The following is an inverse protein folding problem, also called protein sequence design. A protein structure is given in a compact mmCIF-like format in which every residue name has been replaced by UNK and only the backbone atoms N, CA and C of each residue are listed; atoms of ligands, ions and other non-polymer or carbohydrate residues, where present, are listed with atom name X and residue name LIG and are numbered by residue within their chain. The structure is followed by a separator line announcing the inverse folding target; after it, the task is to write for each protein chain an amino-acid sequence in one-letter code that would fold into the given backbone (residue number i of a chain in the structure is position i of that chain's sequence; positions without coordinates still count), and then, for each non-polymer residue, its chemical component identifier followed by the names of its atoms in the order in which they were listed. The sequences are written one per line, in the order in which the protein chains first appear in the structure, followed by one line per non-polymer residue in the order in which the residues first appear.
data_IF_160023144189
#
_entry.id   IF_160023144189
#
_cell.length_a   1.000
_cell.length_b   1.000
_cell.length_c   1.000
_cell.angle_alpha   90.00
_cell.angle_beta   90.00
_cell.angle_gamma   90.00
#
_symmetry.space_group_name_H-M   'P 1'
#
loop_
_entity.id
_entity.type
_entity.pdbx_description
1 polymer ?
#
# COMPACT_ATOMS: atom_id res chain seq x y z
N UNK A 1 24.51 -45.83 -58.38
CA UNK A 1 24.61 -44.27 -58.90
C UNK A 1 23.31 -43.44 -57.87
N UNK A 2 23.83 -42.60 -57.22
CA UNK A 2 23.42 -41.52 -56.02
C UNK A 2 21.91 -42.03 -55.94
N UNK A 3 21.52 -42.86 -54.92
CA UNK A 3 20.22 -42.61 -53.77
C UNK A 3 20.65 -41.52 -52.47
N UNK A 4 20.71 -39.73 -53.12
CA UNK A 4 20.91 -39.18 -51.70
C UNK A 4 19.54 -38.16 -51.86
N UNK A 5 19.41 -37.65 -51.15
CA UNK A 5 18.56 -36.51 -50.95
C UNK A 5 17.13 -36.35 -50.88
N UNK A 6 16.42 -37.47 -49.85
CA UNK A 6 14.73 -37.13 -49.51
C UNK A 6 14.70 -37.18 -47.82
N UNK A 7 15.74 -37.94 -47.22
CA UNK A 7 15.54 -38.26 -45.65
C UNK A 7 15.88 -37.06 -44.82
N UNK A 8 17.42 -35.98 -45.58
CA UNK A 8 17.63 -35.30 -45.14
C UNK A 8 17.09 -33.62 -45.16
N UNK A 9 15.94 -33.45 -45.56
CA UNK A 9 15.27 -32.76 -45.65
C UNK A 9 14.00 -32.48 -45.18
N UNK A 10 13.37 -33.87 -44.36
CA UNK A 10 12.22 -33.93 -43.75
C UNK A 10 12.66 -33.93 -42.07
N UNK A 11 13.82 -34.26 -42.07
CA UNK A 11 14.42 -33.92 -40.46
C UNK A 11 14.58 -32.34 -40.42
N UNK A 12 15.24 -32.07 -41.03
CA UNK A 12 15.63 -30.32 -41.04
C UNK A 12 14.55 -29.46 -40.76
N UNK A 13 13.37 -29.69 -41.45
CA UNK A 13 12.44 -28.88 -41.69
C UNK A 13 12.03 -28.95 -39.74
N UNK A 14 11.61 -30.56 -40.14
CA UNK A 14 10.91 -31.19 -38.22
C UNK A 14 11.74 -30.13 -37.78
N UNK A 15 13.56 -30.20 -36.94
CA UNK A 15 13.98 -29.72 -36.34
C UNK A 15 14.00 -28.17 -36.46
N UNK A 16 14.15 -27.71 -37.24
CA UNK A 16 13.77 -25.96 -37.44
C UNK A 16 12.35 -25.77 -36.95
N UNK A 17 11.39 -26.56 -37.34
CA UNK A 17 9.84 -26.30 -36.26
C UNK A 17 9.74 -26.50 -34.74
N UNK A 18 10.73 -27.47 -34.78
CA UNK A 18 10.64 -27.48 -33.29
C UNK A 18 11.47 -26.48 -32.80
N UNK A 19 12.64 -26.14 -33.01
CA UNK A 19 13.71 -24.68 -32.80
C UNK A 19 13.08 -23.29 -33.04
N UNK A 20 11.31 -23.38 -33.43
CA UNK A 20 10.82 -21.98 -33.34
C UNK A 20 9.26 -22.20 -32.39
N UNK A 21 9.48 -23.35 -31.68
CA UNK A 21 8.67 -23.75 -30.28
C UNK A 21 9.41 -23.05 -29.28
N UNK A 22 10.81 -23.31 -28.95
CA UNK A 22 11.62 -23.19 -27.85
C UNK A 22 11.81 -21.90 -28.00
N UNK A 23 12.02 -20.49 -28.47
CA UNK A 23 12.43 -19.57 -28.25
C UNK A 23 10.55 -18.97 -28.26
N UNK A 24 10.25 -19.09 -26.48
CA UNK A 24 8.94 -18.13 -26.46
C UNK A 24 9.12 -16.85 -26.73
N UNK A 25 8.32 -16.34 -27.47
CA UNK A 25 7.70 -15.45 -27.83
C UNK A 25 7.01 -14.35 -27.42
N UNK A 26 7.58 -14.22 -25.51
CA UNK A 26 6.28 -14.29 -24.65
C UNK A 26 6.28 -12.77 -24.55
N UNK A 27 5.49 -11.74 -24.13
CA UNK A 27 5.08 -10.50 -24.06
C UNK A 27 6.28 -9.70 -23.04
N UNK A 28 6.89 -8.87 -23.36
CA UNK A 28 7.84 -8.06 -22.43
C UNK A 28 7.34 -6.65 -22.87
N UNK A 29 7.06 -6.36 -21.30
CA UNK A 29 6.67 -4.82 -21.23
C UNK A 29 8.26 -3.67 -21.37
N UNK A 30 8.31 -2.95 -21.92
CA UNK A 30 9.38 -2.14 -22.40
C UNK A 30 9.10 -0.72 -20.97
N UNK A 31 7.91 0.25 -21.64
CA UNK A 31 7.43 1.33 -21.22
C UNK A 31 5.91 1.23 -20.58
N UNK A 32 5.63 1.85 -19.59
CA UNK A 32 4.41 2.06 -19.43
C UNK A 32 4.65 3.69 -19.28
N UNK A 33 3.24 4.27 -19.99
CA UNK A 33 3.55 6.21 -20.41
C UNK A 33 2.01 6.41 -20.24
N UNK A 34 1.45 7.11 -19.71
CA UNK A 34 2.10 7.76 -18.29
C UNK A 34 2.74 7.27 -17.14
N UNK A 35 3.85 6.95 -16.71
CA UNK A 35 4.15 6.23 -15.54
C UNK A 35 2.98 6.74 -14.48
N UNK A 36 2.25 7.64 -14.38
CA UNK A 36 0.90 7.87 -12.94
C UNK A 36 0.10 8.27 -13.52
N UNK A 37 -0.95 7.77 -13.15
CA UNK A 37 -2.29 8.12 -13.47
C UNK A 37 -3.39 7.54 -12.21
N UNK A 38 -5.04 8.97 -12.43
CA UNK A 38 -5.75 8.25 -11.91
C UNK A 38 -6.87 7.71 -12.13
N UNK A 39 -7.78 6.95 -11.13
CA UNK A 39 -8.84 6.18 -11.35
C UNK A 39 -9.26 6.87 -12.80
N UNK A 40 -9.96 5.71 -13.63
CA UNK A 40 -10.56 6.10 -14.54
C UNK A 40 -9.86 6.73 -15.84
N UNK A 41 -8.70 7.14 -15.86
CA UNK A 41 -7.90 7.58 -16.89
C UNK A 41 -6.69 6.14 -17.59
N UNK A 42 -6.50 6.99 -18.51
CA UNK A 42 -5.87 5.77 -19.93
C UNK A 42 -4.23 6.05 -19.95
N UNK A 43 -3.74 5.03 -20.03
CA UNK A 43 -2.23 5.10 -20.38
C UNK A 43 -1.74 3.88 -20.89
N UNK A 44 -0.79 4.12 -21.33
CA UNK A 44 -0.11 3.26 -22.65
C UNK A 44 1.12 2.11 -22.14
N UNK A 45 0.72 0.68 -22.73
CA UNK A 45 1.74 0.07 -22.43
C UNK A 45 2.50 -0.35 -23.49
N UNK A 46 3.89 0.07 -24.10
CA UNK A 46 4.79 -0.30 -24.83
C UNK A 46 5.80 -1.37 -24.70
N UNK A 47 6.10 -2.21 -25.50
CA UNK A 47 6.62 -3.07 -25.61
C UNK A 47 6.84 -3.98 -26.80
N UNK A 48 7.05 -5.46 -27.04
CA UNK A 48 7.80 -6.29 -27.85
C UNK A 48 6.52 -7.79 -27.32
N UNK A 49 6.29 -8.12 -28.64
CA UNK A 49 5.50 -9.83 -29.04
C UNK A 49 4.11 -10.03 -28.04
N UNK A 50 3.45 -8.76 -27.92
CA UNK A 50 1.91 -8.89 -27.54
C UNK A 50 0.81 -9.07 -28.38
N UNK A 51 1.48 -9.97 -30.09
CA UNK A 51 0.66 -10.14 -31.10
C UNK A 51 -0.38 -9.20 -31.61
N UNK A 52 -1.00 -9.39 -32.50
CA UNK A 52 -1.90 -8.71 -33.34
C UNK A 52 -3.26 -8.29 -33.04
N UNK A 53 -4.04 -9.34 -31.51
CA UNK A 53 -4.95 -9.08 -30.83
C UNK A 53 -4.76 -9.56 -29.39
N UNK A 54 -5.52 -9.23 -28.33
CA UNK A 54 -5.35 -9.31 -27.25
C UNK A 54 -5.25 -10.95 -27.05
N UNK A 55 -6.58 -11.36 -27.50
CA UNK A 55 -6.56 -13.41 -27.82
C UNK A 55 -7.17 -13.43 -26.38
N UNK A 56 -6.27 -14.32 -25.46
CA UNK A 56 -6.49 -15.08 -24.36
C UNK A 56 -5.24 -13.97 -22.63
N UNK A 57 -5.24 -13.42 -23.83
CA UNK A 57 -4.02 -12.51 -23.06
C UNK A 57 -4.95 -11.10 -22.26
N UNK A 58 -4.38 -10.71 -20.63
CA UNK A 58 -5.34 -9.90 -19.87
C UNK A 58 -4.18 -8.95 -19.78
N UNK A 59 -4.31 -7.84 -19.44
CA UNK A 59 -3.46 -6.95 -18.43
C UNK A 59 -3.83 -7.14 -17.11
N UNK A 60 -3.13 -6.86 -16.65
CA UNK A 60 -3.67 -6.89 -14.87
C UNK A 60 -2.45 -6.20 -14.10
N UNK A 61 -3.18 -5.63 -12.97
CA UNK A 61 -2.32 -4.76 -12.19
C UNK A 61 -2.45 -5.42 -11.04
N UNK A 62 -1.15 -5.78 -10.11
CA UNK A 62 -1.10 -5.97 -8.95
C UNK A 62 -0.80 -5.23 -8.20
N UNK A 63 -1.32 -4.94 -6.83
CA UNK A 63 -0.69 -4.24 -5.79
C UNK A 63 -0.98 -5.41 -4.81
N UNK A 64 0.09 -6.24 -3.92
CA UNK A 64 0.28 -7.01 -3.51
C UNK A 64 -0.59 -7.97 -3.56
N UNK A 65 -0.89 -8.71 -2.73
CA UNK A 65 -1.53 -10.43 -3.17
C UNK A 65 -3.33 -10.10 -4.45
N UNK A 66 -3.70 -8.71 -4.35
CA UNK A 66 -4.91 -8.55 -5.19
C UNK A 66 -4.13 -8.29 -6.71
N UNK A 67 -4.69 -9.10 -7.73
CA UNK A 67 -4.48 -8.73 -9.00
C UNK A 67 -6.04 -8.42 -9.26
N UNK A 68 -5.77 -7.32 -10.57
CA UNK A 68 -7.35 -6.90 -11.11
C UNK A 68 -7.18 -6.74 -12.40
N UNK A 69 -7.81 -7.39 -12.95
CA UNK A 69 -7.76 -7.48 -14.53
C UNK A 69 -8.37 -6.05 -15.42
N UNK A 70 -8.29 -5.57 -16.63
CA UNK A 70 -8.46 -4.44 -16.87
C UNK A 70 -9.26 -4.21 -17.99
N UNK A 71 -10.25 -3.43 -18.57
CA UNK A 71 -10.60 -3.08 -20.07
C UNK A 71 -9.47 -2.37 -20.59
N UNK A 72 -9.03 -3.66 -21.39
CA UNK A 72 -8.30 -2.59 -22.82
C UNK A 72 -8.93 -2.49 -23.33
N UNK A 73 -8.42 -0.90 -24.03
CA UNK A 73 -9.25 -0.36 -25.07
C UNK A 73 -8.82 -0.49 -26.52
N UNK A 74 -7.36 -0.61 -27.02
CA UNK A 74 -7.08 -0.98 -27.57
C UNK A 74 -5.42 -2.44 -27.54
N UNK A 75 -5.35 -3.00 -28.82
CA UNK A 75 -4.36 -3.90 -28.57
C UNK A 75 -3.55 -4.04 -30.07
N UNK A 76 -2.15 -3.89 -29.97
CA UNK A 76 -1.57 -3.74 -30.94
C UNK A 76 0.18 -4.34 -30.87
N UNK A 77 0.78 -5.50 -31.36
CA UNK A 77 2.02 -5.90 -31.31
C UNK A 77 3.04 -5.00 -30.59
N UNK A 78 3.36 -3.95 -30.01
CA UNK A 78 4.00 -3.22 -29.72
C UNK A 78 3.61 -2.07 -28.86
N UNK A 79 2.03 -2.35 -28.79
CA UNK A 79 1.45 -1.06 -27.70
C UNK A 79 -0.18 -1.69 -27.29
N UNK A 80 -0.75 -1.48 -25.92
CA UNK A 80 -1.68 -1.31 -25.57
C UNK A 80 -2.26 -0.03 -24.56
N UNK A 81 -3.33 0.11 -24.93
CA UNK A 81 -3.91 1.17 -24.30
C UNK A 81 -5.29 0.60 -23.73
N UNK A 82 -4.88 1.11 -22.34
CA UNK A 82 -5.51 0.07 -20.78
C UNK A 82 -6.61 1.73 -20.65
N UNK A 83 -7.99 1.17 -19.84
CA UNK A 83 -8.61 2.00 -18.89
C UNK A 83 -8.27 1.56 -17.61
N UNK A 84 -7.82 2.66 -16.78
CA UNK A 84 -7.87 2.07 -15.22
C UNK A 84 -9.35 1.92 -14.51
N UNK A 85 -9.24 0.80 -13.82
CA UNK A 85 -10.77 0.83 -12.69
C UNK A 85 -11.09 2.43 -12.42
N UNK A 86 -12.26 2.95 -12.48
CA UNK A 86 -12.54 3.89 -11.59
C UNK A 86 -12.17 3.95 -9.92
N UNK A 87 -12.50 2.58 -9.22
CA UNK A 87 -12.86 3.30 -7.70
C UNK A 87 -11.27 2.00 -7.10
N UNK A 88 -9.81 2.15 -8.21
CA UNK A 88 -8.57 1.61 -7.59
C UNK A 88 -7.63 2.63 -6.52
N UNK A 89 -7.75 2.27 -5.06
CA UNK A 89 -7.31 3.17 -4.29
C UNK A 89 -5.88 3.53 -4.97
N UNK A 90 -5.22 4.79 -4.57
CA UNK A 90 -4.11 5.43 -4.84
C UNK A 90 -2.85 4.58 -4.14
N UNK A 91 -1.57 4.23 -4.90
CA UNK A 91 -0.46 3.63 -4.02
C UNK A 91 0.34 2.65 -5.86
N UNK A 92 1.50 2.18 -5.44
CA UNK A 92 2.48 1.90 -5.92
C UNK A 92 1.87 0.26 -6.47
N UNK A 93 1.37 0.36 -7.99
CA UNK A 93 1.33 -0.94 -8.21
C UNK A 93 2.26 -1.23 -9.42
N UNK A 94 1.73 -2.55 -9.97
CA UNK A 94 3.15 -3.33 -10.73
C UNK A 94 1.73 -3.73 -11.74
N UNK A 95 2.32 -3.70 -13.11
CA UNK A 95 1.43 -3.73 -14.77
C UNK A 95 2.55 -4.85 -15.18
N UNK A 96 1.69 -5.85 -15.48
CA UNK A 96 1.79 -7.37 -16.62
C UNK A 96 1.00 -7.36 -17.34
N UNK A 97 1.46 -8.22 -18.08
CA UNK A 97 0.01 -9.05 -19.19
C UNK A 97 0.45 -10.72 -18.59
N UNK A 98 -0.69 -11.18 -18.59
CA UNK A 98 -0.99 -12.48 -18.33
C UNK A 98 -1.57 -13.51 -19.31
N UNK A 99 -1.01 -14.17 -19.99
CA UNK A 99 -1.29 -15.43 -21.08
C UNK A 99 -2.55 -16.30 -20.35
N UNK A 100 -3.69 -16.88 -20.25
CA UNK A 100 -4.48 -17.41 -19.44
C UNK A 100 -4.45 -18.77 -20.02
N UNK A 101 -4.03 -18.69 -21.82
CA UNK A 101 -4.18 -20.34 -22.26
C UNK A 101 -2.64 -21.07 -21.69
N UNK A 102 -1.35 -20.11 -21.36
CA UNK A 102 -0.65 -21.38 -21.30
C UNK A 102 0.03 -20.99 -20.08
N UNK A 103 -0.91 -19.99 -19.02
CA UNK A 103 -0.48 -19.70 -17.31
C UNK A 103 1.11 -19.00 -17.88
N UNK A 104 1.39 -18.52 -18.60
CA UNK A 104 3.04 -17.58 -18.61
C UNK A 104 2.41 -15.85 -18.66
N UNK A 105 2.81 -15.14 -17.93
CA UNK A 105 3.11 -13.59 -17.45
C UNK A 105 4.21 -12.94 -17.64
N UNK A 106 4.22 -11.34 -18.52
CA UNK A 106 5.35 -10.83 -18.82
C UNK A 106 6.30 -10.13 -17.88
N UNK A 107 7.18 -9.64 -17.79
CA UNK A 107 7.92 -8.99 -17.06
C UNK A 107 6.59 -8.25 -16.26
N UNK A 108 7.14 -7.42 -15.31
CA UNK A 108 5.99 -5.99 -14.57
C UNK A 108 6.94 -4.45 -14.66
N UNK A 109 6.30 -3.88 -14.58
CA UNK A 109 6.46 -2.27 -14.82
C UNK A 109 5.93 -1.78 -13.47
N UNK A 110 6.42 -0.55 -13.06
CA UNK A 110 5.81 0.15 -12.29
C UNK A 110 4.32 1.24 -12.65
N UNK A 111 4.04 1.00 -12.36
CA UNK A 111 2.64 2.53 -12.24
C UNK A 111 2.15 2.79 -11.11
N UNK A 112 2.25 4.16 -10.54
CA UNK A 112 1.88 5.01 -9.27
C UNK A 112 0.70 5.68 -9.25
N UNK A 113 -0.51 4.95 -8.92
CA UNK A 113 -2.15 5.42 -8.87
C UNK A 113 -1.97 6.07 -7.95
N UNK A 114 -2.11 7.98 -8.23
CA UNK A 114 -2.39 8.86 -7.47
C UNK A 114 -4.27 9.11 -7.18
N UNK A 115 -4.56 9.79 -6.22
CA UNK A 115 -5.97 10.14 -5.39
C UNK A 115 -6.80 10.57 -6.91
N UNK A 116 -6.49 11.62 -7.43
CA UNK A 116 -7.16 12.48 -8.20
C UNK A 116 -6.06 12.48 -9.30
N UNK A 117 -6.47 13.33 -11.03
CA UNK A 117 -5.20 13.86 -11.46
C UNK A 117 -4.65 14.61 -11.49
N UNK A 118 -3.62 14.75 -12.07
CA UNK A 118 -2.59 15.86 -11.23
C UNK A 118 -1.58 16.20 -12.82
N UNK A 119 -1.00 17.59 -12.72
CA UNK A 119 -0.61 17.85 -14.45
C UNK A 119 0.96 16.62 -14.31
N UNK A 120 1.55 16.19 -15.61
CA UNK A 120 2.41 15.93 -15.41
C UNK A 120 3.95 16.40 -15.24
N UNK A 121 3.95 17.75 -15.51
CA UNK A 121 4.71 18.56 -15.31
C UNK A 121 5.18 18.91 -13.82
N UNK A 122 4.49 18.27 -12.83
CA UNK A 122 4.63 18.39 -11.49
C UNK A 122 5.30 17.40 -11.61
N UNK A 123 6.76 17.17 -11.01
CA UNK A 123 8.11 16.09 -11.01
C UNK A 123 7.62 15.59 -9.36
N UNK A 124 7.43 16.61 -8.26
CA UNK A 124 8.25 15.92 -7.17
C UNK A 124 6.58 15.33 -6.50
N UNK A 125 7.32 13.96 -6.72
CA UNK A 125 6.07 12.81 -5.86
C UNK A 125 5.22 13.61 -4.62
N UNK A 126 5.78 14.08 -3.71
CA UNK A 126 5.02 14.65 -2.35
C UNK A 126 4.17 15.74 -2.84
N UNK A 127 4.63 16.38 -3.62
CA UNK A 127 3.85 17.49 -4.28
C UNK A 127 2.54 16.87 -5.22
N UNK A 128 2.87 15.83 -5.81
CA UNK A 128 1.79 15.52 -6.64
C UNK A 128 1.06 14.39 -5.89
N UNK A 129 1.37 13.88 -4.83
CA UNK A 129 0.54 13.06 -3.76
C UNK A 129 -0.76 14.29 -2.95
N UNK A 130 -0.07 15.33 -2.81
CA UNK A 130 -0.79 16.52 -1.73
C UNK A 130 -1.92 16.99 -2.92
N UNK A 131 -1.25 17.49 -4.19
CA UNK A 131 -2.46 18.17 -4.87
C UNK A 131 -3.38 16.81 -5.44
N UNK A 132 -2.90 15.77 -5.67
CA UNK A 132 -3.82 14.64 -6.05
C UNK A 132 -5.05 14.70 -4.76
N UNK A 133 -4.72 14.46 -3.55
CA UNK A 133 -5.51 14.06 -1.88
C UNK A 133 -6.74 15.61 -2.24
N UNK A 134 -5.62 16.77 -2.26
CA UNK A 134 -6.48 17.82 -2.82
C UNK A 134 -7.27 18.09 -3.63
N UNK A 135 -7.48 17.72 -4.94
CA UNK A 135 -8.24 17.47 -6.18
C UNK A 135 -9.54 16.66 -5.74
N UNK A 136 -8.74 14.85 -5.03
CA UNK A 136 -10.34 14.29 -4.83
C UNK A 136 -10.88 14.62 -4.02
N UNK A 137 -10.75 14.64 -2.32
CA UNK A 137 -10.96 15.56 -1.03
C UNK A 137 -11.22 16.78 -1.26
N UNK A 138 -11.56 17.48 -2.16
CA UNK A 138 -11.96 18.90 -2.31
C UNK A 138 -11.40 19.89 -1.24
N UNK A 139 -9.96 19.25 -0.93
CA UNK A 139 -9.31 20.27 -0.06
C UNK A 139 -9.48 22.03 -0.59
N UNK A 140 -9.00 22.76 0.70
CA UNK A 140 -8.63 24.50 -0.24
C UNK A 140 -7.53 24.22 -0.65
N UNK A 141 -7.17 25.42 -1.36
CA UNK A 141 -5.55 25.80 -1.39
C UNK A 141 -4.97 26.19 -0.61
N UNK A 142 -5.21 26.43 0.42
CA UNK A 142 -4.85 27.11 1.87
C UNK A 142 -4.03 26.06 2.47
N UNK A 143 -5.09 24.82 2.16
CA UNK A 143 -4.43 23.13 2.85
C UNK A 143 -4.06 22.25 2.06
N UNK A 144 -3.24 22.47 0.78
CA UNK A 144 -2.37 22.31 -0.29
C UNK A 144 -1.11 22.96 0.29
N UNK A 145 -1.31 24.79 0.08
CA UNK A 145 0.17 25.55 0.66
C UNK A 145 0.60 24.79 1.65
N UNK A 146 -0.40 24.89 3.05
CA UNK A 146 0.17 24.37 4.53
C UNK A 146 0.32 23.15 4.65
N UNK A 147 0.51 21.92 3.98
CA UNK A 147 0.72 20.88 3.63
C UNK A 147 2.34 20.72 2.84
N UNK A 148 2.91 21.77 1.52
CA UNK A 148 3.72 21.76 1.12
C UNK A 148 5.07 22.42 1.75
N UNK A 149 4.16 23.86 2.70
CA UNK A 149 4.99 24.29 3.54
C UNK A 149 5.55 23.70 4.66
N UNK A 150 5.02 22.91 5.57
CA UNK A 150 4.93 21.71 6.47
C UNK A 150 6.12 20.31 5.67
N UNK A 151 5.90 20.43 4.77
CA UNK A 151 6.84 19.24 3.86
C UNK A 151 7.87 18.31 4.39
N UNK A 152 8.80 19.19 5.64
CA UNK A 152 9.86 18.54 6.73
C UNK A 152 9.08 18.10 7.38
N UNK A 153 7.88 17.37 7.44
CA UNK A 153 6.95 17.14 8.91
C UNK A 153 6.23 15.79 8.24
N UNK A 154 6.38 15.54 7.51
CA UNK A 154 5.56 14.48 6.02
C UNK A 154 6.25 13.70 5.25
N UNK A 155 6.66 14.39 4.60
CA UNK A 155 7.71 14.11 3.29
C UNK A 155 8.01 12.48 3.56
N UNK A 156 8.96 12.38 5.22
CA UNK A 156 9.79 11.19 5.51
C UNK A 156 8.20 9.68 5.64
N UNK A 157 7.22 10.08 6.46
CA UNK A 157 6.24 9.60 6.82
C UNK A 157 5.41 9.19 4.84
N UNK A 158 5.40 10.05 3.81
CA UNK A 158 4.69 10.02 2.62
C UNK A 158 5.75 8.80 1.79
N UNK A 159 7.49 8.86 2.12
CA UNK A 159 8.27 7.85 1.26
C UNK A 159 7.95 6.58 1.95
N UNK A 160 8.19 6.75 3.04
CA UNK A 160 8.21 5.34 4.10
C UNK A 160 6.78 4.58 3.45
N UNK A 161 5.55 5.14 3.68
CA UNK A 161 4.14 4.78 2.87
C UNK A 161 4.07 4.35 1.48
N UNK A 162 5.19 5.46 0.29
CA UNK A 162 4.81 4.90 -1.20
C UNK A 162 6.05 3.48 -1.28
N UNK A 163 6.91 3.74 -0.64
CA UNK A 163 7.48 2.13 -0.31
C UNK A 163 7.55 1.11 0.35
N UNK A 164 6.20 1.32 0.89
CA UNK A 164 5.82 0.60 1.81
C UNK A 164 5.14 -0.54 1.25
N UNK A 165 5.91 -2.21 1.61
CA UNK A 165 5.28 -3.19 0.60
C UNK A 165 3.68 -3.76 1.19
N UNK A 166 3.37 -4.95 0.73
CA UNK A 166 2.05 -5.05 1.05
C UNK A 166 1.39 -5.54 1.89
N UNK A 167 2.58 -6.91 2.86
CA UNK A 167 1.66 -6.64 4.26
C UNK A 167 2.81 -6.34 5.18
N UNK A 168 1.93 -6.59 6.24
CA UNK A 168 3.24 -5.60 7.22
C UNK A 168 2.88 -6.73 8.27
N UNK A 169 4.34 -7.60 8.43
CA UNK A 169 4.33 -8.84 10.12
C UNK A 169 4.63 -7.85 10.84
N UNK A 170 3.85 -7.79 11.85
CA UNK A 170 3.68 -7.06 13.13
C UNK A 170 4.15 -8.25 14.00
N UNK A 171 5.48 -8.51 14.61
CA UNK A 171 5.62 -9.44 15.68
C UNK A 171 5.01 -9.15 16.98
N UNK A 172 4.68 -9.67 17.19
CA UNK A 172 3.51 -9.25 18.69
C UNK A 172 4.57 -10.89 20.12
N UNK A 173 4.68 -9.92 21.00
CA UNK A 173 4.90 -10.77 22.59
C UNK A 173 4.80 -9.93 23.67
N UNK A 174 4.42 -10.30 24.62
CA UNK A 174 4.51 -10.15 25.94
C UNK A 174 5.70 -9.40 26.65
N UNK A 175 5.91 -8.26 27.20
CA UNK A 175 7.31 -7.87 28.23
C UNK A 175 7.79 -9.02 29.14
N UNK A 176 7.04 -9.50 30.00
CA UNK A 176 7.19 -10.24 31.07
C UNK A 176 5.89 -11.36 31.39
N UNK A 177 5.82 -12.47 31.74
CA UNK A 177 4.66 -13.30 31.83
C UNK A 177 3.85 -12.90 30.75
N UNK A 178 2.07 -13.65 30.20
CA UNK A 178 1.30 -13.46 29.84
C UNK A 178 0.78 -12.23 30.42
N UNK A 179 -0.12 -11.23 30.08
CA UNK A 179 -0.97 -10.43 30.16
C UNK A 179 -2.32 -11.05 30.85
N UNK A 180 -2.73 -11.19 31.41
CA UNK A 180 -4.52 -11.90 32.08
C UNK A 180 -5.12 -10.92 32.21
N UNK A 181 -5.80 -11.56 31.15
CA UNK A 181 -7.02 -11.09 30.59
C UNK A 181 -8.42 -11.18 31.52
N UNK A 182 -9.64 -10.28 31.39
CA UNK A 182 -10.19 -10.41 31.98
C UNK A 182 -11.82 -9.67 31.45
N UNK A 183 -12.64 -10.51 30.63
CA UNK A 183 -12.62 -11.88 30.41
C UNK A 183 -11.35 -12.17 29.46
N UNK A 184 -11.01 -13.31 29.90
CA UNK A 184 -9.81 -13.92 28.75
C UNK A 184 -10.59 -14.40 27.35
N UNK A 185 -8.78 -13.48 26.55
CA UNK A 185 -9.32 -14.41 24.85
C UNK A 185 -9.17 -16.23 25.08
N UNK A 186 -9.93 -16.20 24.05
CA UNK A 186 -10.14 -17.71 23.81
C UNK A 186 -8.88 -18.16 23.42
N UNK A 187 -8.29 -17.28 22.65
CA UNK A 187 -6.84 -17.97 22.37
C UNK A 187 -5.95 -16.86 21.65
N UNK A 188 -4.70 -17.02 21.53
CA UNK A 188 -3.78 -15.88 21.00
C UNK A 188 -4.40 -15.23 19.20
N UNK A 189 -4.89 -16.44 18.48
CA UNK A 189 -5.35 -16.29 17.33
C UNK A 189 -6.65 -14.88 17.26
N UNK A 190 -7.54 -14.80 18.41
CA UNK A 190 -8.47 -14.61 18.77
C UNK A 190 -7.74 -13.00 19.14
N UNK A 191 -6.94 -12.61 20.05
CA UNK A 191 -6.08 -11.61 20.63
C UNK A 191 -6.05 -10.94 19.47
N UNK A 192 -4.88 -11.94 18.34
CA UNK A 192 -4.07 -10.92 17.19
C UNK A 192 -5.62 -10.74 16.21
N UNK A 193 -6.23 -11.36 16.09
CA UNK A 193 -6.98 -10.99 15.14
C UNK A 193 -8.13 -8.92 15.74
N UNK A 194 -8.50 -9.33 17.06
CA UNK A 194 -8.82 -8.17 17.04
C UNK A 194 -7.63 -6.64 17.76
N UNK A 195 -6.05 -7.64 17.34
CA UNK A 195 -5.44 -6.47 16.82
C UNK A 195 -4.88 -5.70 15.24
N UNK A 196 -5.66 -6.77 14.80
CA UNK A 196 -5.56 -6.56 13.29
C UNK A 196 -7.15 -5.95 12.89
N UNK A 197 -8.10 -6.42 13.33
CA UNK A 197 -9.25 -5.11 13.39
C UNK A 197 -8.93 -3.51 13.92
N UNK A 198 -8.13 -3.11 15.27
CA UNK A 198 -8.37 -2.05 15.31
C UNK A 198 -6.78 -1.23 14.29
N UNK A 199 -6.28 -2.08 13.67
CA UNK A 199 -5.22 -1.56 12.73
C UNK A 199 -5.51 -1.44 11.01
N UNK A 200 -6.40 -2.22 10.39
CA UNK A 200 -7.34 -2.36 8.98
C UNK A 200 -7.82 -0.84 9.37
N UNK A 201 -8.92 -0.61 10.64
CA UNK A 201 -9.80 0.18 10.70
C UNK A 201 -8.58 1.77 10.69
N UNK A 202 -7.74 1.50 11.67
CA UNK A 202 -7.05 3.04 11.58
C UNK A 202 -6.51 3.25 10.04
N UNK A 203 -5.59 2.12 9.61
CA UNK A 203 -4.87 2.87 8.74
C UNK A 203 -5.74 1.77 7.35
N UNK A 204 -6.43 2.04 7.03
CA UNK A 204 -7.47 1.46 5.92
C UNK A 204 -6.42 1.70 4.53
N UNK A 205 -6.53 0.50 3.29
CA UNK A 205 -5.80 0.31 2.46
C UNK A 205 -4.17 -0.48 3.29
N UNK A 206 -3.58 -0.61 3.85
CA UNK A 206 -2.58 -1.54 4.94
C UNK A 206 -3.34 -2.44 4.90
N UNK A 207 -2.40 -3.61 5.09
CA UNK A 207 -2.46 -4.99 5.29
C UNK A 207 -1.72 -5.31 6.21
N UNK A 208 -2.01 -6.01 7.65
CA UNK A 208 -1.63 -5.73 8.82
C UNK A 208 -1.88 -7.51 8.63
N UNK A 209 -0.18 -8.24 9.55
CA UNK A 209 -0.46 -9.47 9.58
C UNK A 209 0.51 -9.68 11.54
N UNK A 210 -0.45 -9.66 12.34
CA UNK A 210 -0.08 -9.86 13.69
C UNK A 210 0.80 -11.55 14.02
N UNK A 211 1.59 -11.50 14.45
CA UNK A 211 2.15 -12.74 14.86
C UNK A 211 2.49 -12.64 16.13
N UNK A 212 2.02 -13.72 17.01
CA UNK A 212 2.27 -13.95 18.20
C UNK A 212 3.67 -14.82 18.46
N UNK A 213 4.47 -14.48 19.72
CA UNK A 213 5.62 -15.19 19.70
C UNK A 213 6.62 -15.14 18.70
N UNK A 214 6.41 -14.58 17.81
CA UNK A 214 7.27 -14.25 16.40
C UNK A 214 8.28 -13.22 16.53
N UNK A 215 9.72 -13.10 17.61
CA UNK A 215 10.42 -12.53 17.37
C UNK A 215 10.85 -12.99 15.89
N UNK A 216 10.68 -11.65 14.84
CA UNK A 216 11.45 -12.26 13.40
C UNK A 216 12.36 -11.05 12.85
N UNK A 217 13.36 -11.62 12.17
CA UNK A 217 14.33 -10.32 12.18
C UNK A 217 13.60 -9.58 11.20
N UNK A 218 12.38 -10.16 10.17
CA UNK A 218 11.77 -10.36 8.76
C UNK A 218 10.17 -9.30 9.54
N UNK A 219 10.24 -9.01 10.75
CA UNK A 219 9.11 -7.88 11.12
C UNK A 219 9.35 -6.47 10.59
N UNK A 220 8.18 -5.61 10.16
CA UNK A 220 8.39 -4.57 10.07
C UNK A 220 8.32 -4.02 11.39
N UNK A 221 7.67 -3.96 12.44
CA UNK A 221 7.85 -3.59 13.65
C UNK A 221 7.26 -4.89 14.78
N UNK A 222 8.04 -4.97 15.71
CA UNK A 222 8.09 -6.09 17.12
C UNK A 222 6.82 -4.72 18.37
N UNK A 223 5.64 -5.16 18.67
CA UNK A 223 4.82 -4.30 19.33
C UNK A 223 5.07 -5.83 20.78
N UNK A 224 5.38 -4.86 22.06
CA UNK A 224 5.97 -5.57 23.00
C UNK A 224 5.04 -4.66 24.38
N UNK A 225 4.20 -5.56 24.88
CA UNK A 225 2.98 -5.39 25.61
C UNK A 225 3.17 -5.59 27.26
N UNK A 226 2.75 -4.45 27.85
CA UNK A 226 2.70 -4.81 29.70
C UNK A 226 3.89 -4.06 29.55
N UNK A 227 4.32 -2.82 29.04
CA UNK A 227 6.04 -2.24 29.63
C UNK A 227 5.36 -0.93 30.24
N UNK A 228 5.38 -0.58 31.54
CA UNK A 228 4.80 0.64 32.19
C UNK A 228 5.89 1.58 31.96
N UNK A 229 6.21 1.79 30.93
CA UNK A 229 7.20 3.16 30.86
C UNK A 229 6.09 4.41 29.95
N UNK A 230 6.11 5.52 30.05
CA UNK A 230 5.67 6.66 29.44
C UNK A 230 6.65 6.86 28.12
N UNK A 231 7.49 6.09 27.70
CA UNK A 231 8.49 6.10 26.85
C UNK A 231 7.96 5.48 25.57
N UNK A 232 7.73 6.92 24.84
CA UNK A 232 7.16 6.41 23.37
C UNK A 232 8.82 6.34 23.11
N UNK A 233 9.22 5.49 21.94
CA UNK A 233 10.34 5.20 21.47
C UNK A 233 10.27 5.00 19.97
N UNK A 234 9.96 7.05 19.42
CA UNK A 234 10.15 7.58 17.94
C UNK A 234 11.42 7.24 17.24
N UNK A 235 12.00 6.00 17.57
CA UNK A 235 12.84 5.30 17.00
C UNK A 235 13.19 3.86 16.61
N UNK A 236 12.62 2.80 15.72
CA UNK A 236 13.18 2.00 15.85
C UNK A 236 12.13 0.70 14.70
N UNK A 237 12.27 -0.18 15.23
CA UNK A 237 11.17 -1.45 14.76
C UNK A 237 10.41 -1.53 16.32
N UNK A 238 10.74 -1.27 17.20
CA UNK A 238 9.96 -2.01 18.68
C UNK A 238 9.00 -1.01 19.26
N UNK A 239 8.09 -1.01 19.26
CA UNK A 239 6.44 -0.43 20.09
C UNK A 239 5.94 -0.97 21.61
N UNK A 240 6.37 0.07 22.04
CA UNK A 240 6.29 -0.87 23.38
C UNK A 240 5.16 -0.16 23.97
N UNK A 241 3.74 -0.96 24.29
CA UNK A 241 2.34 -0.66 24.67
C UNK A 241 2.37 -0.93 26.11
N UNK A 242 1.75 0.08 26.75
CA UNK A 242 1.50 0.58 28.00
C UNK A 242 -0.03 -0.33 27.99
N UNK A 243 -1.10 -0.09 27.02
CA UNK A 243 -2.37 -1.09 26.68
C UNK A 243 -1.60 -0.87 25.25
N UNK A 244 -2.85 -2.17 24.97
CA UNK A 244 -2.55 -2.45 23.16
C UNK A 244 -2.92 -1.81 22.48
N UNK A 245 -3.95 -0.91 22.84
CA UNK A 245 -5.17 0.38 21.52
C UNK A 245 -3.71 1.24 20.91
N UNK A 246 -2.92 1.16 22.49
CA UNK A 246 -1.78 2.26 21.63
C UNK A 246 -0.72 2.35 20.94
N UNK A 247 -1.25 1.01 20.27
CA UNK A 247 -0.43 0.22 19.12
C UNK A 247 -0.37 1.72 18.11
N UNK A 248 -1.99 1.91 17.79
CA UNK A 248 -2.22 2.64 16.04
C UNK A 248 -1.22 3.99 16.30
N UNK A 249 -1.24 4.52 17.68
CA UNK A 249 -0.40 6.16 18.01
C UNK A 249 1.11 5.19 17.70
N UNK A 250 1.61 4.50 18.42
CA UNK A 250 3.28 4.16 18.60
C UNK A 250 3.70 3.88 17.02
N UNK A 251 2.81 2.89 15.99
CA UNK A 251 3.16 2.20 15.13
C UNK A 251 3.25 3.66 14.31
N UNK A 252 2.20 4.69 14.49
CA UNK A 252 2.14 5.98 13.55
C UNK A 252 3.90 6.56 13.73
N UNK A 253 4.87 6.21 14.28
CA UNK A 253 6.23 7.05 15.04
C UNK A 253 7.15 6.03 13.83
N UNK A 254 6.66 4.62 13.49
CA UNK A 254 7.26 3.36 12.43
C UNK A 254 7.24 4.52 11.34
N UNK A 255 5.81 5.02 11.13
CA UNK A 255 5.15 5.46 10.05
C UNK A 255 6.17 7.13 9.78
N UNK A 256 6.61 7.33 10.73
CA UNK A 256 8.02 8.63 10.53
C UNK A 256 6.46 9.90 10.85
N UNK A 257 5.50 9.41 11.51
CA UNK A 257 4.28 10.58 11.76
C UNK A 257 4.78 11.50 12.96
N UNK A 258 4.91 12.59 12.88
CA UNK A 258 5.62 13.30 14.40
C UNK A 258 4.08 13.30 15.35
N UNK A 259 4.85 13.48 16.45
CA UNK A 259 4.00 13.44 17.78
C UNK A 259 3.33 14.89 17.64
N UNK A 260 2.25 14.81 17.64
CA UNK A 260 1.36 16.33 17.54
C UNK A 260 1.80 17.50 17.31
N UNK A 261 1.23 18.35 16.59
CA UNK A 261 0.98 19.70 16.47
C UNK A 261 2.23 20.50 17.00
N UNK A 262 2.05 20.39 18.35
CA UNK A 262 2.66 21.51 19.14
C UNK A 262 3.36 20.87 20.00
N UNK A 263 4.21 21.95 20.56
CA UNK A 263 4.91 21.33 21.72
C UNK A 263 4.53 21.38 23.02
N UNK A 264 4.88 20.35 23.76
CA UNK A 264 4.27 19.81 24.88
C UNK A 264 3.35 20.70 26.09
N UNK A 265 4.39 21.70 25.75
CA UNK A 265 3.41 23.05 26.05
C UNK A 265 2.30 23.93 25.28
N UNK A 266 2.27 23.69 24.36
CA UNK A 266 1.39 24.07 22.78
C UNK A 266 0.10 22.85 22.84
N UNK A 267 0.54 21.78 23.27
CA UNK A 267 -0.75 20.74 22.58
C UNK A 267 -2.15 21.03 23.37
N UNK A 268 -2.72 20.52 22.37
CA UNK A 268 -4.47 20.81 22.17
C UNK A 268 -4.61 22.46 22.06
N UNK A 269 -3.17 23.22 21.29
CA UNK A 269 -3.74 24.62 21.09
C UNK A 269 -3.95 24.88 19.53
N UNK A 270 -3.62 23.56 18.68
CA UNK A 270 -3.66 23.63 17.12
C UNK A 270 -3.00 24.75 16.61
N UNK A 271 -2.40 24.77 17.21
CA UNK A 271 -0.63 25.67 16.48
C UNK A 271 -0.06 25.39 14.93
N UNK A 272 0.00 24.49 14.87
CA UNK A 272 -0.04 23.41 13.67
C UNK A 272 -1.17 22.51 13.14
N UNK A 273 -1.92 22.54 13.04
CA UNK A 273 -3.34 21.98 12.34
C UNK A 273 -3.47 22.57 10.59
N UNK A 274 -3.69 21.64 9.67
CA UNK A 274 -3.97 21.89 8.83
C UNK A 274 -5.47 23.15 8.47
N UNK A 275 -5.37 23.92 7.58
CA UNK A 275 -6.60 25.27 7.47
C UNK A 275 -7.64 24.45 7.60
N UNK A 276 -9.06 24.43 8.70
CA UNK A 276 -10.27 23.98 8.87
C UNK A 276 -10.25 22.70 9.93
N UNK A 277 -9.28 22.46 10.36
CA UNK A 277 -9.04 21.03 11.46
C UNK A 277 -8.44 21.40 12.72
N UNK A 278 -9.03 20.56 13.47
CA UNK A 278 -9.22 21.02 15.10
C UNK A 278 -8.85 19.33 15.52
N UNK A 279 -8.96 18.29 15.23
CA UNK A 279 -8.20 16.71 15.46
C UNK A 279 -7.82 15.76 14.99
N UNK A 280 -7.01 15.01 15.99
CA UNK A 280 -6.01 14.14 15.04
C UNK A 280 -5.95 13.09 15.74
N UNK A 281 -5.57 11.68 15.82
CA UNK A 281 -5.40 10.52 16.29
C UNK A 281 -4.20 11.11 16.88
N UNK A 282 -3.01 11.54 16.47
CA UNK A 282 -2.16 12.15 17.49
C UNK A 282 -2.17 13.02 18.33
N UNK A 283 -3.30 13.59 18.55
CA UNK A 283 -3.63 14.12 19.91
C UNK A 283 -4.32 13.55 20.27
N UNK A 284 -4.17 13.14 21.54
CA UNK A 284 -4.98 12.18 22.51
C UNK A 284 -6.57 12.20 22.73
N UNK A 285 -7.36 12.61 21.67
CA UNK A 285 -8.81 12.43 22.06
C UNK A 285 -9.42 12.25 21.23
N UNK A 286 -9.02 11.58 19.93
CA UNK A 286 -9.62 10.99 18.62
C UNK A 286 -9.07 9.75 18.09
N UNK A 287 -10.23 9.05 17.63
CA UNK A 287 -9.21 7.89 17.11
C UNK A 287 -9.26 7.45 16.01
N UNK A 288 -9.19 8.73 14.95
CA UNK A 288 -9.05 8.55 13.40
C UNK A 288 -7.71 9.90 13.05
N UNK A 289 -6.95 9.46 12.30
CA UNK A 289 -5.70 10.87 11.96
C UNK A 289 -6.62 11.86 11.51
N UNK A 290 -5.57 12.96 11.68
CA UNK A 290 -6.21 14.60 10.74
C UNK A 290 -5.49 13.86 9.59
N UNK A 291 -6.09 14.96 8.39
CA UNK A 291 -6.08 15.01 6.84
C UNK A 291 -4.45 14.76 6.39
N UNK A 292 -3.94 15.44 7.08
CA UNK A 292 -2.29 15.95 6.98
C UNK A 292 -1.86 14.40 7.33
N UNK A 293 -1.95 13.75 8.06
CA UNK A 293 -1.33 12.56 8.45
C UNK A 293 -1.86 11.45 7.31
N UNK A 294 -2.72 11.33 7.20
CA UNK A 294 -4.31 10.51 6.38
C UNK A 294 -3.25 10.75 4.72
N UNK A 295 -3.41 12.12 4.29
CA UNK A 295 -2.24 12.19 3.24
C UNK A 295 -1.03 11.28 3.26
N UNK A 296 -0.21 12.17 4.04
CA UNK A 296 1.10 10.98 4.29
C UNK A 296 1.19 10.08 4.35
N UNK A 297 0.13 9.54 4.99
CA UNK A 297 0.48 8.05 5.13
C UNK A 297 -0.70 7.43 3.45
N UNK A 298 -1.20 7.92 3.08
CA UNK A 298 -1.96 7.40 1.72
C UNK A 298 -3.43 6.63 2.06
N UNK A 299 -3.31 7.14 3.05
CA UNK A 299 -4.93 6.92 3.85
C UNK A 299 -6.09 7.57 2.93
N UNK A 300 -7.24 6.99 2.59
CA UNK A 300 -8.42 7.98 1.95
C UNK A 300 -9.03 8.78 3.40
N UNK A 301 -9.56 10.24 2.65
CA UNK A 301 -10.27 10.70 3.66
C UNK A 301 -11.77 10.58 3.25
N UNK A 302 -12.18 10.37 2.15
CA UNK A 302 -13.49 9.81 2.53
C UNK A 302 -14.13 8.28 3.41
N UNK A 303 -13.03 7.75 4.12
CA UNK A 303 -13.47 6.48 4.65
C UNK A 303 -13.61 6.41 6.38
N UNK A 304 -14.88 7.10 7.05
CA UNK A 304 -15.06 7.10 8.19
C UNK A 304 -15.54 6.08 9.07
N UNK A 305 -14.42 5.30 9.95
CA UNK A 305 -14.04 4.28 10.38
C UNK A 305 -13.96 4.48 12.52
N UNK A 306 -14.43 5.90 12.51
CA UNK A 306 -14.27 6.26 13.64
C UNK A 306 -15.30 5.31 14.52
N UNK A 307 -17.00 5.29 14.38
CA UNK A 307 -17.29 4.91 15.33
C UNK A 307 -16.85 2.98 15.60
N UNK A 308 -16.32 2.55 14.50
CA UNK A 308 -16.02 1.25 14.09
C UNK A 308 -14.92 0.67 15.09
N UNK A 309 -14.25 1.89 15.29
CA UNK A 309 -12.48 1.86 16.11
C UNK A 309 -12.90 1.93 17.42
N UNK A 310 -13.81 2.95 17.46
CA UNK A 310 -14.30 2.57 19.08
C UNK A 310 -14.55 1.86 19.64
N UNK A 311 -15.93 1.41 18.90
CA UNK A 311 -16.29 -0.11 19.27
C UNK A 311 -15.22 -0.97 19.62
N UNK A 312 -13.94 -1.16 18.49
CA UNK A 312 -13.29 -2.07 18.20
C UNK A 312 -12.17 -2.02 19.04
N UNK A 313 -11.76 -0.57 19.71
CA UNK A 313 -10.82 -0.23 20.80
C UNK A 313 -11.56 -0.64 21.95
N UNK A 314 -13.09 -0.70 22.06
CA UNK A 314 -13.63 -0.60 23.60
C UNK A 314 -13.64 -1.79 23.75
N UNK A 315 -13.79 -2.83 23.23
CA UNK A 315 -13.82 -5.03 23.49
C UNK A 315 -12.46 -4.77 23.67
N UNK A 316 -11.05 -4.60 23.38
CA UNK A 316 -10.08 -4.63 23.87
C UNK A 316 -9.60 -4.03 25.00
N UNK A 317 -10.43 -2.90 25.72
CA UNK A 317 -10.41 -2.34 27.15
C UNK A 317 -11.26 -2.69 27.89
N UNK A 318 -11.91 -3.79 27.46
CA UNK A 318 -12.84 -4.22 28.60
C UNK A 318 -12.16 -5.59 28.98
N UNK A 319 -11.45 -5.74 28.13
CA UNK A 319 -10.59 -7.16 28.67
C UNK A 319 -8.91 -7.16 29.21
N UNK A 320 -8.76 -5.68 28.43
CA UNK A 320 -7.16 -5.32 29.21
C UNK A 320 -7.37 -5.27 30.95
N UNK A 321 -6.23 -5.93 31.34
CA UNK A 321 -5.86 -5.62 33.24
C UNK A 321 -5.31 -4.00 33.68
N UNK A 322 -6.20 -3.29 34.00
CA UNK A 322 -5.86 -2.06 34.21
C UNK A 322 -4.97 -2.01 35.17
#
# INVERSE_FOLDING_TARGET
MKTIKVTMIVTSIFLVILAFSLLGCHAKLTSVSPYRRAPGEIFLISGENFGNRQGSQVVGISRCRASIIYDVLFWMPEEIEVRLPSDLPSGNYKVFIYDDSDHTGSNSLDLWITAASVPLAIIDPYEVQVKSFRARYGKSIEWERWMLDNRGRYEAAFLKAKEAPCTRNIAFRYDTDPIVYEPPWVNEDQHMAALKAISDLAYPGYDFRFLFDGDTDYSYANAIAGIPTNESFASGKDVYLYYETIFIHEFAHILCIPHHYDTIAEMGMRRHMPPGESECLMDRGTNQFCSACRTALNVPLDVDTEEALDAAIAEIWRRYPY
#
